data_IF_236869898665
#
_entry.id   IF_236869898665
#
_cell.length_a   1.000
_cell.length_b   1.000
_cell.length_c   1.000
_cell.angle_alpha   90.00
_cell.angle_beta   90.00
_cell.angle_gamma   90.00
#
_symmetry.space_group_name_H-M   'P 1'
#
loop_
_entity.id
_entity.type
_entity.pdbx_description
1 polymer ?
#
# COMPACT_ATOMS: atom_id res chain seq x y z
N UNK A 1 16.54 2.30 1.37
CA UNK A 1 15.21 2.56 1.13
C UNK A 1 15.05 3.62 1.53
N UNK A 2 14.64 4.75 0.79
CA UNK A 2 13.93 6.25 1.22
C UNK A 2 12.38 6.03 1.39
N UNK A 3 11.87 5.87 2.78
CA UNK A 3 10.42 5.90 3.09
C UNK A 3 9.93 6.84 3.83
N UNK A 4 8.56 7.76 3.36
CA UNK A 4 8.21 8.81 3.76
C UNK A 4 6.76 8.18 4.30
N UNK A 5 6.06 8.47 5.31
CA UNK A 5 4.46 8.33 5.33
C UNK A 5 4.35 9.26 6.39
N UNK A 6 2.41 9.72 5.95
CA UNK A 6 1.84 10.40 6.65
C UNK A 6 0.39 9.88 6.72
N UNK A 7 -0.28 10.01 8.09
CA UNK A 7 -1.64 10.04 8.34
C UNK A 7 -1.91 11.35 8.69
N UNK A 8 -3.71 11.65 8.60
CA UNK A 8 -4.10 12.65 8.94
C UNK A 8 -5.44 12.60 8.97
N UNK A 9 -6.11 12.86 9.90
CA UNK A 9 -7.76 12.81 9.93
C UNK A 9 -8.69 13.41 9.37
N UNK A 10 -8.10 14.21 8.00
CA UNK A 10 -8.54 15.29 7.59
C UNK A 10 -9.28 16.33 7.97
N UNK A 11 -10.61 16.89 7.57
CA UNK A 11 -11.27 17.78 7.92
C UNK A 11 -12.33 17.59 8.38
N UNK A 12 -12.93 16.28 7.90
CA UNK A 12 -14.74 16.61 7.98
C UNK A 12 -14.66 15.24 9.18
N UNK A 13 -13.64 14.49 8.99
CA UNK A 13 -13.79 13.28 10.44
C UNK A 13 -13.22 14.10 11.13
N UNK A 14 -14.00 13.28 13.01
CA UNK A 14 -13.76 13.53 13.80
C UNK A 14 -12.57 12.03 14.36
N UNK A 15 -12.40 11.06 14.00
CA UNK A 15 -11.29 10.04 14.42
C UNK A 15 -10.45 9.81 13.07
N UNK A 16 -9.48 9.17 12.96
CA UNK A 16 -8.80 8.37 11.78
C UNK A 16 -9.15 7.03 12.63
N UNK A 17 -9.76 6.48 11.46
CA UNK A 17 -9.76 4.76 11.37
C UNK A 17 -8.52 4.39 10.33
N UNK A 18 -7.40 4.82 10.02
CA UNK A 18 -6.63 4.24 8.95
C UNK A 18 -5.49 4.09 10.32
N UNK A 19 -4.62 2.87 9.42
CA UNK A 19 -3.84 2.51 10.37
C UNK A 19 -2.57 2.27 9.21
N UNK A 20 -1.40 2.09 9.76
CA UNK A 20 0.07 1.69 8.97
C UNK A 20 1.01 1.16 10.05
N UNK A 21 2.15 0.07 8.94
CA UNK A 21 3.15 -0.07 9.66
C UNK A 21 4.26 0.13 8.62
N UNK A 22 5.11 0.28 9.22
CA UNK A 22 6.81 0.45 8.98
C UNK A 22 7.42 -0.52 9.11
N UNK A 23 8.13 -1.49 8.47
CA UNK A 23 8.83 -2.59 9.02
C UNK A 23 10.08 -3.23 8.22
N UNK A 24 10.82 -1.76 8.12
CA UNK A 24 12.02 -1.62 7.41
C UNK A 24 13.19 -2.92 7.50
N UNK A 25 13.24 -3.60 8.62
CA UNK A 25 13.97 -5.09 9.27
C UNK A 25 13.33 -6.24 8.07
N UNK A 26 12.16 -6.66 7.76
CA UNK A 26 11.39 -7.22 6.79
C UNK A 26 10.91 -6.93 5.42
N UNK A 27 11.54 -5.24 4.88
CA UNK A 27 11.11 -5.09 3.77
C UNK A 27 9.78 -4.46 3.75
N UNK A 28 8.70 -4.93 4.93
CA UNK A 28 7.35 -5.07 5.01
C UNK A 28 6.88 -3.48 4.72
N UNK A 29 5.68 -3.27 4.14
CA UNK A 29 5.01 -1.96 4.31
C UNK A 29 3.45 -2.20 4.06
N UNK A 30 2.77 -1.92 5.10
CA UNK A 30 1.39 -2.14 5.45
C UNK A 30 0.40 -1.23 5.71
N UNK A 31 -0.59 -0.78 4.81
CA UNK A 31 -1.23 0.45 5.28
C UNK A 31 -2.99 -0.34 5.36
N UNK A 32 -3.76 0.08 6.35
CA UNK A 32 -5.02 -0.32 6.24
C UNK A 32 -5.95 0.89 6.67
N UNK A 33 -7.03 0.82 5.46
CA UNK A 33 -8.31 1.47 6.13
C UNK A 33 -9.28 1.17 6.98
N UNK A 34 -9.79 1.67 7.98
CA UNK A 34 -10.62 0.76 9.09
C UNK A 34 -12.20 1.20 9.19
N UNK A 35 -12.91 0.34 8.85
CA UNK A 35 -14.47 0.86 8.29
C UNK A 35 -15.51 0.54 9.50
N UNK A 36 -16.17 1.01 10.23
CA UNK A 36 -17.16 0.49 11.39
C UNK A 36 -17.80 1.67 12.46
N UNK A 37 -18.85 1.41 13.01
CA UNK A 37 -19.72 2.33 13.84
C UNK A 37 -18.53 2.61 15.38
N UNK A 38 -19.16 3.76 15.76
CA UNK A 38 -17.93 4.18 17.03
C UNK A 38 -16.46 3.99 17.04
N UNK A 39 -15.54 4.37 16.33
CA UNK A 39 -14.38 3.80 16.74
C UNK A 39 -14.12 2.54 16.68
N UNK A 40 -14.49 1.60 16.13
CA UNK A 40 -14.42 0.20 15.59
C UNK A 40 -13.75 -0.27 14.15
N UNK A 41 -13.70 1.01 13.68
CA UNK A 41 -12.75 0.82 11.91
C UNK A 41 -11.39 0.79 12.60
N UNK A 42 -11.14 1.94 13.99
CA UNK A 42 -9.06 2.36 14.04
C UNK A 42 -9.20 0.71 14.62
N UNK A 43 -9.94 0.30 15.77
CA UNK A 43 -9.71 -1.04 16.20
C UNK A 43 -9.03 -2.22 14.99
N UNK A 44 -10.11 -2.25 13.77
CA UNK A 44 -9.78 -3.19 12.69
C UNK A 44 -8.36 -2.83 11.97
N UNK A 45 -8.59 -1.45 11.43
CA UNK A 45 -6.90 -1.27 10.62
C UNK A 45 -6.18 -1.71 11.81
N UNK A 46 -5.58 -1.13 13.00
CA UNK A 46 -5.13 -1.64 13.63
C UNK A 46 -4.49 -3.24 13.96
N UNK A 47 -5.68 -3.94 14.18
CA UNK A 47 -5.24 -5.01 14.42
C UNK A 47 -4.94 -5.38 13.13
N UNK A 48 -5.08 -5.30 11.85
CA UNK A 48 -4.95 -5.66 10.07
C UNK A 48 -3.22 -5.51 10.24
N UNK A 49 -2.95 -4.16 10.32
CA UNK A 49 -1.56 -3.75 10.63
C UNK A 49 -0.54 -4.62 11.19
N UNK A 50 -0.87 -4.39 12.43
CA UNK A 50 -0.36 -5.09 13.70
C UNK A 50 0.08 -6.98 13.23
N UNK A 51 -1.20 -7.78 13.16
CA UNK A 51 -1.26 -8.96 12.77
C UNK A 51 -0.61 -9.31 11.59
N UNK A 52 -0.32 -8.21 10.82
CA UNK A 52 0.38 -9.04 9.30
C UNK A 52 1.89 -9.22 9.47
N UNK A 53 2.12 -7.61 10.30
CA UNK A 53 3.57 -7.53 10.66
C UNK A 53 3.85 -8.41 11.39
N UNK A 54 3.31 -9.34 12.30
CA UNK A 54 3.77 -10.13 13.45
C UNK A 54 4.06 -11.42 12.95
N UNK A 55 2.78 -11.70 12.00
CA UNK A 55 2.42 -13.34 11.27
C UNK A 55 3.70 -13.53 10.53
N UNK A 56 3.97 -12.18 9.57
CA UNK A 56 5.04 -12.10 8.18
C UNK A 56 6.59 -12.51 9.00
N UNK A 57 6.89 -12.00 10.09
CA UNK A 57 8.01 -11.87 10.96
C UNK A 57 8.15 -13.24 11.35
N UNK A 58 6.75 -13.34 12.19
CA UNK A 58 7.13 -15.32 12.92
C UNK A 58 7.40 -16.20 11.87
N UNK A 59 6.57 -15.85 10.62
CA UNK A 59 7.20 -17.13 9.52
C UNK A 59 8.04 -16.81 8.57
N UNK A 60 8.43 -16.08 8.68
CA UNK A 60 9.84 -15.61 7.87
C UNK A 60 10.56 -16.14 8.66
N UNK A 61 10.95 -15.62 10.11
CA UNK A 61 12.02 -16.78 11.44
C UNK A 61 11.61 -18.08 11.28
N UNK A 62 11.09 -18.35 11.35
CA UNK A 62 10.61 -20.20 11.08
C UNK A 62 9.41 -20.50 10.10
N UNK A 63 10.76 -20.87 8.89
CA UNK A 63 9.87 -21.41 7.75
C UNK A 63 8.74 -22.80 7.82
N UNK A 64 9.23 -23.22 9.03
CA UNK A 64 8.41 -24.75 9.03
C UNK A 64 6.37 -24.35 9.68
N UNK A 65 6.17 -22.84 10.47
CA UNK A 65 5.00 -22.38 11.00
C UNK A 65 4.11 -22.72 9.35
N UNK A 66 3.15 -23.20 9.65
CA UNK A 66 2.08 -23.01 8.82
C UNK A 66 1.65 -22.18 8.58
N UNK A 67 1.78 -21.68 7.02
CA UNK A 67 0.87 -20.61 6.31
C UNK A 67 -0.67 -20.63 6.79
N UNK A 68 -1.34 -19.84 6.91
CA UNK A 68 -2.58 -19.68 6.63
C UNK A 68 -3.57 -19.34 5.30
N UNK A 69 -4.23 -20.62 5.46
CA UNK A 69 -5.06 -20.65 3.92
C UNK A 69 -3.96 -21.86 2.65
N UNK A 70 -5.08 -21.35 1.62
CA UNK A 70 -3.78 -22.45 0.28
C UNK A 70 -2.96 -21.60 0.15
N UNK A 71 -1.83 -22.41 -0.45
CA UNK A 71 -0.62 -21.81 -1.24
C UNK A 71 -1.24 -21.24 -2.53
N UNK A 72 -0.53 -20.51 -3.19
CA UNK A 72 -1.04 -19.66 -4.67
C UNK A 72 -0.08 -20.17 -5.50
N UNK A 73 0.07 -21.01 -6.64
CA UNK A 73 0.71 -21.78 -7.35
C UNK A 73 1.43 -20.44 -8.63
N UNK A 74 2.51 -21.08 -8.64
CA UNK A 74 3.60 -19.69 -9.61
C UNK A 74 3.64 -18.49 -9.10
N UNK A 75 3.47 -18.30 -7.35
CA UNK A 75 4.07 -17.00 -6.88
C UNK A 75 5.29 -17.35 -5.30
N UNK A 76 6.08 -16.70 -5.36
CA UNK A 76 7.25 -17.03 -4.58
C UNK A 76 6.56 -17.26 -3.05
N UNK A 77 7.60 -17.40 -2.32
CA UNK A 77 8.01 -17.69 -1.10
C UNK A 77 7.11 -16.39 0.09
N UNK A 78 7.70 -15.29 -0.17
CA UNK A 78 7.42 -14.45 0.19
C UNK A 78 6.21 -13.67 -0.08
N UNK A 79 5.39 -13.62 -1.56
CA UNK A 79 4.13 -13.51 -1.91
C UNK A 79 3.12 -14.31 -1.01
N UNK A 80 3.59 -15.72 -0.91
CA UNK A 80 2.45 -17.11 -0.43
C UNK A 80 2.75 -16.38 1.23
N UNK A 81 3.67 -15.70 1.80
CA UNK A 81 3.88 -15.38 3.21
C UNK A 81 2.79 -14.41 3.50
N UNK A 82 3.43 -13.03 2.64
CA UNK A 82 1.91 -12.27 2.59
C UNK A 82 0.38 -11.78 2.40
N UNK A 83 0.32 -13.01 1.56
CA UNK A 83 -0.95 -13.64 1.44
C UNK A 83 -1.41 -14.03 2.94
N UNK A 84 -0.82 -15.31 3.25
CA UNK A 84 -0.71 -15.89 4.68
C UNK A 84 -1.12 -14.82 6.11
N UNK A 85 -0.43 -14.25 5.91
CA UNK A 85 -0.60 -12.75 6.98
C UNK A 85 -1.95 -11.97 6.98
N UNK A 86 -2.44 -11.97 5.73
CA UNK A 86 -3.52 -10.77 5.62
C UNK A 86 -4.57 -11.98 5.92
N UNK A 87 -4.59 -13.03 5.78
CA UNK A 87 -5.88 -14.05 6.01
C UNK A 87 -5.64 -14.11 7.05
N UNK A 88 -4.50 -14.48 8.29
CA UNK A 88 -4.47 -14.01 9.26
C UNK A 88 -4.81 -12.80 10.17
N UNK A 89 -4.69 -11.98 9.50
CA UNK A 89 -5.53 -10.99 9.95
C UNK A 89 -6.79 -10.55 10.08
N UNK A 90 -7.66 -11.33 9.00
CA UNK A 90 -9.12 -11.33 8.69
C UNK A 90 -9.55 -12.13 9.83
N UNK A 91 -8.95 -13.12 10.24
CA UNK A 91 -9.14 -14.05 11.38
C UNK A 91 -9.07 -13.30 12.95
N UNK A 92 -7.96 -12.51 12.87
CA UNK A 92 -7.96 -11.94 14.03
C UNK A 92 -9.12 -10.76 14.25
N UNK A 93 -9.52 -10.29 13.39
CA UNK A 93 -10.28 -8.94 12.91
C UNK A 93 -11.78 -9.90 13.59
N UNK A 94 -12.17 -10.96 13.33
CA UNK A 94 -13.32 -11.63 13.34
C UNK A 94 -13.20 -12.23 14.83
N UNK A 95 -12.04 -12.51 15.02
CA UNK A 95 -12.22 -13.11 16.76
C UNK A 95 -12.45 -12.20 17.51
N UNK A 96 -11.68 -10.82 17.43
CA UNK A 96 -11.89 -9.59 18.20
C UNK A 96 -13.47 -9.13 18.13
N UNK A 97 -13.81 -9.41 17.20
CA UNK A 97 -15.41 -8.36 16.76
C UNK A 97 -16.49 -9.61 17.19
N UNK A 98 -16.06 -11.05 17.58
CA UNK A 98 -16.87 -11.98 18.43
C UNK A 98 -16.87 -11.45 19.91
N UNK A 99 -15.94 -10.72 19.97
CA UNK A 99 -15.72 -10.88 21.74
C UNK A 99 -16.57 -9.78 22.35
N UNK A 100 -16.54 -8.45 20.83
CA UNK A 100 -17.09 -7.51 22.11
C UNK A 100 -18.26 -6.74 21.22
N UNK A 101 -19.47 -6.86 21.53
CA UNK A 101 -21.19 -6.58 20.92
C UNK A 101 -20.76 -4.88 20.09
N UNK A 102 -19.82 -4.34 20.84
CA UNK A 102 -19.57 -2.71 20.55
C UNK A 102 -18.43 -2.73 18.78
N UNK A 103 -17.95 -4.15 18.93
CA UNK A 103 -16.85 -4.04 17.38
C UNK A 103 -17.65 -4.77 16.20
N UNK A 104 -19.10 -5.31 16.31
CA UNK A 104 -19.79 -6.29 15.51
C UNK A 104 -19.53 -5.79 14.15
N UNK A 105 -19.08 -6.34 13.17
CA UNK A 105 -19.37 -5.54 12.06
C UNK A 105 -18.30 -4.56 11.81
N UNK A 106 -17.02 -4.45 12.45
CA UNK A 106 -16.03 -3.79 11.99
C UNK A 106 -15.07 -4.91 11.21
N UNK A 107 -14.26 -3.98 9.80
CA UNK A 107 -13.62 -4.19 9.29
C UNK A 107 -12.61 -3.52 8.61
N UNK A 108 -11.70 -3.98 7.91
CA UNK A 108 -10.81 -3.23 7.01
C UNK A 108 -10.30 -3.38 5.70
N UNK A 109 -10.09 -2.41 4.83
CA UNK A 109 -8.90 -2.21 3.72
C UNK A 109 -8.04 -3.47 4.22
N UNK A 110 -6.65 -3.34 3.30
CA UNK A 110 -5.48 -3.83 3.62
C UNK A 110 -4.47 -3.65 1.78
N UNK A 111 -3.52 -3.05 1.97
CA UNK A 111 -2.45 -2.90 0.89
C UNK A 111 -1.29 -2.99 1.66
N UNK A 112 -0.55 -4.12 0.98
CA UNK A 112 1.45 -4.53 1.28
C UNK A 112 1.53 -4.67 0.21
N UNK A 113 2.76 -4.53 0.44
CA UNK A 113 4.30 -4.71 -0.10
C UNK A 113 5.41 -4.91 0.43
N UNK A 114 6.02 -6.07 0.02
CA UNK A 114 7.28 -6.46 0.28
C UNK A 114 8.36 -6.65 -1.01
N UNK A 115 9.45 -6.41 -0.63
CA UNK A 115 10.47 -6.13 -1.55
C UNK A 115 11.34 -7.24 -1.43
N UNK A 116 11.73 -8.10 -2.54
CA UNK A 116 12.70 -8.92 -1.96
C UNK A 116 13.44 -8.61 -3.21
N UNK A 117 14.47 -8.25 -2.83
CA UNK A 117 15.58 -7.71 -4.22
C UNK A 117 15.07 -6.54 -5.14
N UNK A 118 14.98 -6.94 -6.28
CA UNK A 118 14.62 -6.31 -7.26
C UNK A 118 12.81 -6.71 -7.78
N UNK A 119 12.21 -7.91 -7.23
CA UNK A 119 10.92 -8.23 -6.84
C UNK A 119 10.21 -7.57 -5.86
N UNK A 120 9.34 -7.22 -6.09
CA UNK A 120 7.98 -6.67 -5.61
C UNK A 120 6.86 -7.91 -5.33
N UNK A 121 6.56 -7.93 -4.28
CA UNK A 121 4.83 -8.61 -3.71
C UNK A 121 3.74 -7.56 -3.32
N UNK A 122 3.16 -7.35 -3.96
CA UNK A 122 2.02 -6.65 -3.76
C UNK A 122 0.61 -7.86 -3.25
N UNK A 123 0.31 -7.19 -1.96
CA UNK A 123 -1.15 -7.70 -1.88
C UNK A 123 -2.21 -6.44 -0.95
N UNK A 124 -3.32 -7.28 -1.80
CA UNK A 124 -4.39 -6.50 -1.69
C UNK A 124 -5.69 -7.22 -0.71
N UNK A 125 -6.64 -6.20 -0.25
CA UNK A 125 -8.07 -6.26 -0.03
C UNK A 125 -8.75 -5.32 0.10
N UNK A 126 -9.73 -4.74 -0.55
CA UNK A 126 -10.73 -2.87 -0.31
C UNK A 126 -9.93 -2.33 -1.56
N UNK A 127 -10.73 -1.18 -0.97
CA UNK A 127 -10.27 0.08 -2.02
C UNK A 127 -9.02 1.34 -1.90
N UNK A 128 -7.89 0.88 -1.17
CA UNK A 128 -7.09 1.33 -0.64
C UNK A 128 -6.18 0.77 -1.76
N UNK A 129 -5.30 1.56 -2.57
CA UNK A 129 -4.66 1.59 -3.78
C UNK A 129 -2.81 1.64 -3.36
N UNK A 130 -2.35 0.89 -4.37
CA UNK A 130 -0.49 0.88 -4.75
C UNK A 130 -0.93 1.22 -5.91
N UNK A 131 0.27 2.24 -6.13
CA UNK A 131 0.66 2.67 -7.33
C UNK A 131 1.98 2.54 -7.76
N UNK A 132 2.40 2.41 -8.76
CA UNK A 132 4.19 3.15 -9.11
C UNK A 132 4.01 3.95 -10.07
N UNK A 133 5.10 5.07 -9.67
CA UNK A 133 5.45 6.17 -11.09
C UNK A 133 6.97 5.79 -11.14
N UNK A 134 6.78 5.51 -12.69
CA UNK A 134 7.76 5.38 -13.61
C UNK A 134 8.38 5.42 -14.20
N UNK A 135 9.01 6.59 -14.76
CA UNK A 135 9.62 7.75 -16.31
C UNK A 135 8.34 8.42 -16.27
N UNK A 136 7.66 9.04 -14.95
CA UNK A 136 6.65 10.05 -15.01
C UNK A 136 5.25 9.82 -15.59
N UNK A 137 5.03 8.33 -15.25
CA UNK A 137 3.87 7.50 -15.49
C UNK A 137 3.40 7.02 -14.17
N UNK A 138 2.53 7.73 -13.62
CA UNK A 138 1.31 6.95 -12.82
C UNK A 138 0.66 5.79 -12.75
N UNK A 139 0.94 4.21 -12.37
CA UNK A 139 0.33 3.13 -12.51
C UNK A 139 -0.63 2.75 -11.34
N UNK A 140 -1.83 2.54 -11.20
CA UNK A 140 -1.92 2.18 -10.53
C UNK A 140 -1.94 0.26 -10.68
N UNK A 141 -1.72 -0.30 -9.46
CA UNK A 141 -1.21 -1.83 -9.90
C UNK A 141 -2.13 -2.47 -8.93
N UNK A 142 -3.07 -1.97 -8.09
CA UNK A 142 -4.62 -2.94 -7.23
C UNK A 142 -5.42 -2.75 -7.72
N UNK A 143 -6.49 -3.50 -7.84
CA UNK A 143 -7.79 -3.15 -8.65
C UNK A 143 -8.94 -3.10 -6.90
N UNK A 144 -9.45 -1.75 -6.91
CA UNK A 144 -10.25 -1.81 -6.01
C UNK A 144 -11.68 -3.05 -6.49
N UNK A 145 -11.86 -3.60 -4.90
CA UNK A 145 -12.67 -4.49 -4.68
C UNK A 145 -14.11 -3.52 -4.09
N UNK A 146 -14.17 -2.81 -4.85
CA UNK A 146 -15.68 -1.58 -4.38
C UNK A 146 -16.80 -1.91 -5.74
N UNK A 147 -18.27 -1.89 -5.47
CA UNK A 147 -19.09 -1.51 -5.97
C UNK A 147 -19.20 -1.26 -7.43
N UNK A 148 -18.90 0.01 -7.00
CA UNK A 148 -18.29 1.22 -8.33
C UNK A 148 -17.47 0.38 -9.27
N UNK A 149 -16.31 0.29 -9.03
CA UNK A 149 -15.12 -0.32 -9.84
C UNK A 149 -15.88 -1.39 -10.51
N UNK A 150 -16.45 -2.49 -9.87
CA UNK A 150 -17.28 -3.52 -10.54
C UNK A 150 -17.97 -3.14 -11.58
N UNK A 151 -18.65 -2.74 -11.45
CA UNK A 151 -19.75 -1.95 -12.39
C UNK A 151 -19.11 -1.24 -13.78
N UNK A 152 -18.10 -0.21 -13.65
CA UNK A 152 -17.06 0.03 -14.68
C UNK A 152 -16.47 -1.31 -15.36
N UNK A 153 -15.96 -1.53 -14.52
CA UNK A 153 -15.00 -2.95 -15.33
C UNK A 153 -16.50 -4.18 -16.28
N UNK A 154 -17.62 -4.09 -15.95
CA UNK A 154 -18.60 -4.94 -16.44
C UNK A 154 -19.30 -4.02 -17.82
N UNK A 155 -18.52 -2.48 -17.62
CA UNK A 155 -19.26 -1.79 -18.54
C UNK A 155 -20.83 -1.39 -18.35
N UNK A 156 -20.86 -1.55 -17.01
CA UNK A 156 -22.37 -1.22 -16.38
C UNK A 156 -22.35 0.18 -16.55
N UNK A 157 -21.22 1.19 -16.02
CA UNK A 157 -20.62 2.26 -15.62
C UNK A 157 -19.47 3.13 -16.20
N UNK A 158 -19.55 3.92 -16.30
CA UNK A 158 -18.50 4.81 -16.89
C UNK A 158 -17.53 5.68 -15.49
N UNK A 159 -16.69 5.65 -15.61
CA UNK A 159 -15.47 5.80 -14.58
C UNK A 159 -16.02 7.33 -13.94
N UNK A 160 -16.32 8.28 -14.88
CA UNK A 160 -17.51 9.29 -14.55
C UNK A 160 -18.42 8.91 -13.56
N UNK A 161 -19.77 8.13 -13.96
CA UNK A 161 -21.08 8.13 -13.34
C UNK A 161 -20.44 7.51 -12.09
N UNK A 162 -19.43 6.54 -11.98
CA UNK A 162 -19.30 5.82 -10.64
C UNK A 162 -17.99 7.12 -9.67
N UNK A 163 -17.60 7.92 -9.82
CA UNK A 163 -16.73 9.12 -9.11
C UNK A 163 -18.09 10.08 -8.64
N UNK A 164 -19.16 10.08 -9.04
CA UNK A 164 -20.53 10.85 -8.74
C UNK A 164 -21.31 9.70 -8.04
N UNK A 165 -20.98 8.79 -8.12
CA UNK A 165 -21.98 7.70 -7.34
C UNK A 165 -22.19 7.63 -5.83
N UNK A 166 -23.19 7.63 -5.42
CA UNK A 166 -23.38 7.55 -3.68
C UNK A 166 -22.98 6.04 -3.21
N UNK A 167 -22.81 5.32 -4.35
CA UNK A 167 -22.23 3.85 -3.63
C UNK A 167 -21.40 3.22 -4.00
N UNK A 168 -20.17 4.81 -4.22
CA UNK A 168 -18.56 4.52 -3.99
C UNK A 168 -18.54 3.72 -3.12
N UNK A 169 -18.71 4.22 -1.81
CA UNK A 169 -17.85 3.83 -0.25
C UNK A 169 -18.28 2.35 -0.21
N UNK A 170 -19.59 1.24 -0.81
CA UNK A 170 -19.83 0.31 -0.95
C UNK A 170 -18.21 -0.62 -1.29
N UNK A 171 -17.82 -1.26 -0.11
CA UNK A 171 -16.67 -2.53 -0.50
C UNK A 171 -17.10 -4.13 -0.89
N UNK A 172 -17.19 -4.55 -1.60
CA UNK A 172 -17.13 -6.21 -1.98
C UNK A 172 -16.25 -7.05 -0.97
N UNK A 173 -15.38 -6.74 -0.56
CA UNK A 173 -14.15 -7.48 -0.22
C UNK A 173 -13.86 -6.72 1.29
N UNK A 174 -13.30 -6.93 2.14
CA UNK A 174 -13.12 -6.37 3.11
C UNK A 174 -12.22 -7.59 4.09
N UNK A 175 -11.24 -7.23 5.39
CA UNK A 175 -10.87 -7.88 6.32
C UNK A 175 -12.13 -7.57 7.19
N UNK A 176 -12.63 -8.94 8.18
CA UNK A 176 -13.63 -8.99 9.51
C UNK A 176 -14.96 -8.97 8.58
N UNK A 177 -15.22 -9.12 7.57
CA UNK A 177 -16.63 -9.36 6.88
C UNK A 177 -16.56 -11.00 6.96
N UNK A 178 -15.98 -11.72 6.29
CA UNK A 178 -15.92 -12.78 5.66
C UNK A 178 -15.23 -14.03 6.45
N UNK A 179 -15.82 -15.47 6.53
CA UNK A 179 -14.74 -16.28 7.27
C UNK A 179 -13.61 -16.14 6.34
N UNK A 180 -13.69 -16.31 4.88
CA UNK A 180 -12.78 -16.45 4.32
C UNK A 180 -12.53 -15.60 3.45
N UNK A 181 -11.20 -14.64 3.17
CA UNK A 181 -10.85 -13.26 2.58
C UNK A 181 -10.39 -13.78 1.33
N UNK A 182 -10.83 -13.63 0.33
CA UNK A 182 -9.88 -13.76 -1.25
C UNK A 182 -9.07 -12.65 -1.20
N UNK A 183 -7.39 -12.81 -1.17
CA UNK A 183 -6.46 -11.93 -0.91
C UNK A 183 -6.00 -12.14 -2.72
N UNK A 184 -6.13 -10.48 -3.24
CA UNK A 184 -5.41 -10.31 -4.12
C UNK A 184 -3.50 -10.42 -4.29
N UNK A 185 -3.09 -10.88 -4.92
CA UNK A 185 -1.75 -10.99 -4.67
C UNK A 185 -1.15 -11.00 -6.32
N UNK A 186 0.29 -10.06 -6.35
CA UNK A 186 0.73 -9.54 -7.64
C UNK A 186 1.92 -9.59 -7.54
N UNK A 187 3.17 -10.26 -8.12
CA UNK A 187 4.58 -9.68 -7.87
C UNK A 187 5.29 -9.00 -9.32
N UNK A 188 5.64 -7.95 -9.39
CA UNK A 188 5.88 -6.78 -10.12
C UNK A 188 7.82 -6.76 -10.32
N UNK A 189 8.66 -6.60 -11.22
CA UNK A 189 9.89 -6.01 -10.93
C UNK A 189 10.10 -4.85 -10.94
N UNK A 190 10.64 -4.18 -10.15
CA UNK A 190 11.33 -3.14 -9.78
C UNK A 190 12.22 -2.74 -10.20
N UNK A 191 12.36 -1.02 -10.66
CA UNK A 191 13.77 -0.35 -10.81
C UNK A 191 14.03 0.61 -10.05
N UNK A 192 15.19 1.11 -10.33
CA UNK A 192 16.17 2.08 -8.99
C UNK A 192 15.06 3.55 -9.03
N UNK A 193 14.36 4.06 -10.27
CA UNK A 193 13.63 4.46 -10.60
C UNK A 193 12.29 4.63 -10.08
N UNK A 194 11.99 3.58 -9.56
CA UNK A 194 10.72 3.72 -9.26
C UNK A 194 9.89 4.11 -8.12
N UNK A 195 9.24 4.86 -7.80
CA UNK A 195 8.32 5.31 -6.78
C UNK A 195 7.22 3.93 -6.29
N UNK A 196 7.11 3.68 -5.06
CA UNK A 196 6.16 3.27 -5.21
C UNK A 196 5.18 3.81 -3.78
N UNK A 197 3.43 4.26 -4.27
CA UNK A 197 2.69 4.63 -3.07
C UNK A 197 1.76 3.99 -3.03
N UNK A 198 1.40 3.42 -1.80
CA UNK A 198 -0.13 2.92 -0.78
C UNK A 198 -0.55 3.92 -0.52
N UNK A 199 -1.70 3.89 -0.24
CA UNK A 199 -2.54 5.09 0.14
C UNK A 199 -4.03 4.83 0.60
N UNK A 200 -4.68 5.33 1.55
CA UNK A 200 -6.10 4.87 1.64
C UNK A 200 -6.46 5.74 0.22
N UNK A 201 -8.34 5.64 0.30
CA UNK A 201 -9.32 6.34 -0.62
C UNK A 201 -9.38 7.80 0.02
N UNK A 202 -9.15 8.05 0.75
CA UNK A 202 -9.17 9.46 1.23
C UNK A 202 -7.98 10.65 0.24
N UNK A 203 -7.07 9.97 -0.12
CA UNK A 203 -5.99 10.43 -1.04
C UNK A 203 -6.87 10.64 -2.55
N UNK A 204 -6.93 9.52 -2.97
CA UNK A 204 -7.63 9.72 -4.20
C UNK A 204 -9.19 10.15 -4.87
N UNK A 205 -9.74 10.10 -3.56
CA UNK A 205 -10.99 11.14 -3.84
C UNK A 205 -10.85 12.19 -3.79
N UNK A 206 -9.70 13.16 -3.59
CA UNK A 206 -9.25 14.44 -3.76
C UNK A 206 -8.24 14.69 -4.55
N UNK A 207 -7.40 14.26 -4.97
CA UNK A 207 -6.28 14.45 -5.81
C UNK A 207 -6.49 13.14 -7.09
N UNK A 208 -6.05 13.81 -8.27
CA UNK A 208 -6.30 13.39 -9.27
C UNK A 208 -4.81 12.19 -9.61
N UNK A 209 -4.89 11.16 -10.21
CA UNK A 209 -3.64 10.20 -10.43
C UNK A 209 -2.81 11.51 -11.31
N UNK A 210 -2.62 12.65 -12.26
CA UNK A 210 -2.05 13.49 -12.79
C UNK A 210 -1.15 14.49 -11.76
N UNK A 211 -2.13 14.68 -10.49
CA UNK A 211 -1.71 15.33 -9.46
C UNK A 211 -0.47 15.06 -8.51
N UNK A 212 -1.25 13.39 -8.43
CA UNK A 212 -0.48 12.52 -7.71
C UNK A 212 1.31 12.37 -8.41
N UNK A 213 1.10 12.03 -9.65
CA UNK A 213 2.68 11.53 -10.22
C UNK A 213 3.12 13.40 -9.51
N UNK A 214 2.48 14.20 -10.20
CA UNK A 214 2.98 15.53 -10.36
C UNK A 214 3.56 15.95 -8.77
N UNK A 215 3.16 15.75 -7.79
CA UNK A 215 4.25 15.60 -6.68
C UNK A 215 4.94 14.65 -6.23
N UNK A 216 4.69 13.50 -6.47
CA UNK A 216 5.45 12.56 -6.38
C UNK A 216 7.01 12.69 -6.99
N UNK A 217 6.92 13.06 -8.18
CA UNK A 217 7.95 13.51 -9.19
C UNK A 217 8.92 14.69 -9.10
N UNK A 218 7.94 16.15 -8.47
CA UNK A 218 8.28 16.76 -7.77
C UNK A 218 9.26 17.12 -6.51
N UNK A 219 9.10 16.43 -5.15
CA UNK A 219 9.43 16.15 -4.41
C UNK A 219 10.54 15.68 -4.06
N UNK A 220 11.60 16.14 -3.26
CA UNK A 220 13.40 15.85 -3.16
C UNK A 220 13.41 14.10 -2.43
N UNK A 221 12.41 13.97 -1.44
CA UNK A 221 12.74 13.10 -0.84
C UNK A 221 11.14 12.22 -0.21
N UNK A 222 11.16 10.75 -0.06
CA UNK A 222 9.71 10.33 0.15
C UNK A 222 9.38 10.64 1.01
N UNK A 223 9.48 11.46 2.24
CA UNK A 223 8.92 12.13 3.46
C UNK A 223 7.98 13.93 3.01
N UNK A 224 9.05 14.60 2.39
CA UNK A 224 8.49 15.45 1.31
C UNK A 224 7.44 15.10 0.62
N UNK A 225 7.43 14.07 -0.58
CA UNK A 225 6.19 13.68 -0.85
C UNK A 225 4.96 13.36 -0.22
N UNK A 226 5.35 12.38 1.17
CA UNK A 226 3.97 12.55 2.01
C UNK A 226 3.76 13.75 2.18
N UNK A 227 3.87 13.95 2.75
CA UNK A 227 3.77 15.83 3.50
C UNK A 227 2.82 16.57 2.62
N UNK A 228 3.38 16.82 1.39
CA UNK A 228 2.58 17.83 0.58
C UNK A 228 1.15 16.85 -0.03
N UNK A 229 1.78 15.44 -0.23
CA UNK A 229 0.08 14.67 -0.70
C UNK A 229 -1.14 15.14 -0.02
N UNK A 230 -0.53 14.80 1.56
CA UNK A 230 -1.38 14.82 2.59
C UNK A 230 -1.94 16.43 3.02
N UNK A 231 -1.16 17.32 2.17
CA UNK A 231 -1.36 18.68 2.39
C UNK A 231 -2.00 19.07 1.37
N UNK A 232 -1.91 18.65 0.08
CA UNK A 232 -2.61 18.77 -1.14
C UNK A 232 -4.55 18.27 -0.96
N UNK A 233 -4.32 16.82 -0.21
CA UNK A 233 -5.80 16.46 -0.44
C UNK A 233 -6.40 16.97 0.99
N UNK A 234 -6.16 17.23 1.72
CA UNK A 234 -6.99 18.36 3.08
C UNK A 234 -6.78 19.61 2.17
N UNK A 235 -6.49 20.38 1.63
CA UNK A 235 -6.31 21.70 0.89
C UNK A 235 -8.21 21.69 -0.48
N UNK A 236 -7.99 20.32 -1.18
CA UNK A 236 -9.05 19.87 -1.76
C UNK A 236 -10.32 19.64 -1.22
N UNK A 237 -10.34 19.44 -0.10
CA UNK A 237 -11.31 19.00 1.02
C UNK A 237 -11.15 18.25 2.13
N UNK A 238 -10.31 17.25 2.10
CA UNK A 238 -10.08 16.54 3.25
C UNK A 238 -11.73 16.09 4.19
N UNK A 239 -12.13 15.22 3.17
CA UNK A 239 -13.14 14.65 2.89
C UNK A 239 -13.82 13.36 3.54
N UNK A 240 -12.60 12.81 4.13
CA UNK A 240 -11.73 11.27 4.83
C UNK A 240 -10.71 11.40 5.16
N UNK A 241 -10.36 10.30 6.35
CA UNK A 241 -9.21 10.13 6.78
C UNK A 241 -8.17 9.89 5.33
N UNK A 242 -6.72 9.96 5.52
CA UNK A 242 -5.61 10.23 4.51
C UNK A 242 -4.38 9.86 5.16
N UNK A 243 -4.11 8.60 4.65
CA UNK A 243 -3.04 7.91 4.81
C UNK A 243 -2.30 7.50 3.63
N UNK A 244 -0.64 7.29 3.69
CA UNK A 244 0.04 7.09 2.77
C UNK A 244 1.83 6.75 3.16
N UNK A 245 1.75 6.12 2.38
CA UNK A 245 2.84 5.52 2.43
C UNK A 245 3.92 5.96 1.03
N UNK A 246 5.08 6.14 0.74
CA UNK A 246 5.80 6.59 -0.30
C UNK A 246 7.77 5.71 -0.07
N UNK A 247 7.37 4.99 -1.04
CA UNK A 247 8.45 4.30 -0.80
C UNK A 247 9.86 4.14 -2.25
N UNK A 248 10.63 4.95 -2.23
CA UNK A 248 11.91 5.33 -2.94
C UNK A 248 12.88 4.12 -2.91
N UNK A 249 13.17 3.67 -4.05
CA UNK A 249 14.76 2.74 -4.11
C UNK A 249 15.81 3.66 -3.90
N UNK A 250 16.64 4.17 -3.12
CA UNK A 250 18.37 4.91 -3.10
C UNK A 250 18.49 4.25 -4.52
N UNK A 251 19.35 4.67 -5.60
CA UNK A 251 20.33 4.49 -6.43
C UNK A 251 21.52 4.04 -5.83
N UNK A 252 21.59 2.90 -5.64
CA UNK A 252 22.89 2.29 -5.91
C UNK A 252 23.98 3.16 -5.69
N UNK A 253 25.11 3.49 -4.66
CA UNK A 253 26.11 4.79 -5.27
C UNK A 253 26.92 4.57 -6.62
N UNK A 254 26.62 4.79 -7.57
CA UNK A 254 27.90 3.80 -8.91
C UNK A 254 29.23 3.96 -7.88
N UNK A 255 29.01 2.84 -7.92
CA UNK A 255 31.03 2.59 -7.48
C UNK A 255 32.03 3.16 -7.91
N UNK A 256 32.67 3.67 -6.91
CA UNK A 256 34.07 4.48 -7.45
C UNK A 256 34.60 4.17 -8.37
N UNK A 257 35.00 3.34 -9.23
CA UNK A 257 35.75 2.75 -9.98
C UNK A 257 35.90 3.35 -11.53
N UNK A 258 34.83 4.04 -11.74
CA UNK A 258 34.76 4.54 -12.90
C UNK A 258 35.84 5.55 -13.31
N UNK A 259 36.24 6.55 -12.43
CA UNK A 259 37.41 7.27 -12.13
C UNK A 259 38.99 6.75 -12.65
N UNK A 260 39.45 5.80 -12.83
CA UNK A 260 40.48 5.45 -13.09
C UNK A 260 40.94 5.03 -14.07
N UNK A 261 40.19 5.40 -15.43
CA UNK A 261 40.22 5.46 -16.42
C UNK A 261 41.15 6.22 -17.73
N UNK A 262 41.21 7.55 -16.78
CA UNK A 262 41.77 8.99 -17.37
C UNK A 262 43.19 9.66 -17.50
N UNK A 263 43.85 8.43 -16.73
CA UNK A 263 45.93 9.18 -16.19
C UNK A 263 46.62 8.92 -17.37
N UNK A 264 46.68 7.86 -18.20
CA UNK A 264 46.85 6.98 -19.61
C UNK A 264 46.89 7.12 -20.46
N UNK A 265 46.92 8.76 -21.01
CA UNK A 265 47.22 9.27 -22.45
C UNK A 265 47.67 10.74 -22.45
N UNK A 266 49.01 10.13 -22.25
CA UNK A 266 49.65 11.96 -22.29
C UNK A 266 51.55 11.64 -22.36
N UNK A 267 52.05 11.42 -23.45
CA UNK A 267 53.42 11.87 -23.41
C UNK A 267 54.01 10.61 -23.95
N UNK A 268 54.07 11.08 -25.32
CA UNK A 268 54.41 10.37 -26.48
C UNK A 268 54.77 11.31 -27.31
N UNK A 269 55.23 12.69 -27.77
CA UNK A 269 56.17 13.15 -28.94
C UNK A 269 57.23 13.60 -28.07
N UNK A 270 58.31 13.86 -28.92
CA UNK A 270 59.59 14.34 -29.55
C UNK A 270 60.58 13.60 -28.79
N UNK A 271 61.40 13.12 -29.55
CA UNK A 271 62.95 13.17 -30.25
C UNK A 271 63.14 12.05 -30.90
#
# INVERSE_FOLDING_TARGET
>A
MDVGARSDTGRVRENNEDSFRLAPDLNLFVLSDGMGGQASGEVASRLATESIVDHYRSTEADPSLPLNGPRLEGLSDASNRLASAIRFANDAIRNAAAQKLEWKGMGATVVAVHFDGDRLSLAHVGDSRIYRLRSGELEQLTRDHSFVAEQVRRGVMTQEEADQSKLQNVLLRALGADPEVIVDVEEELTLESDTILLCSDGLTRELSDAQIATVLAKSDDAQEAAERLVDYANQAGGGDNITLIVLRRAAKPVGAFARIGRWFRGSCEDS
#
